data_IF_745195078096
#
_entry.id   IF_745195078096
#
_cell.length_a   1.000
_cell.length_b   1.000
_cell.length_c   1.000
_cell.angle_alpha   90.00
_cell.angle_beta   90.00
_cell.angle_gamma   90.00
#
_symmetry.space_group_name_H-M   'P 1'
#
loop_
_entity.id
_entity.type
_entity.pdbx_description
1 polymer ?
#
# COMPACT_ATOMS: atom_id res chain seq x y z
N UNK A 1 2.79 16.34 -8.69
CA UNK A 1 2.43 15.43 -8.49
C UNK A 1 2.82 15.34 -7.08
N UNK A 2 1.48 14.57 -6.19
CA UNK A 2 1.14 14.86 -4.74
C UNK A 2 2.78 14.02 -3.92
N UNK A 3 2.99 14.27 -2.92
CA UNK A 3 4.28 14.19 -2.19
C UNK A 3 4.23 12.88 -1.61
N UNK A 4 3.55 12.20 -2.20
CA UNK A 4 4.29 10.45 -1.98
C UNK A 4 3.05 9.42 -2.50
N UNK A 5 3.08 8.50 -3.16
CA UNK A 5 2.93 7.49 -3.22
C UNK A 5 3.10 6.09 -2.35
N UNK A 6 1.77 6.10 -1.31
CA UNK A 6 2.45 5.11 0.13
C UNK A 6 1.82 3.75 -0.64
N UNK A 7 2.59 2.61 -0.31
CA UNK A 7 2.60 1.40 -0.90
C UNK A 7 2.24 0.59 0.01
N UNK A 8 1.03 -0.38 -0.36
CA UNK A 8 0.92 -1.30 0.59
C UNK A 8 1.46 -2.95 0.67
N UNK A 9 1.38 -3.19 0.86
CA UNK A 9 2.43 -4.88 1.14
C UNK A 9 2.38 -5.67 -0.24
N UNK A 10 1.54 -5.46 -0.69
CA UNK A 10 1.24 -6.01 -2.02
C UNK A 10 1.70 -5.30 -3.18
N UNK A 11 2.08 -3.93 -3.35
CA UNK A 11 2.92 -3.15 -3.85
C UNK A 11 4.30 -3.56 -3.74
N UNK A 12 4.79 -3.37 -2.53
CA UNK A 12 6.22 -4.02 -2.22
C UNK A 12 6.68 -5.15 -2.78
N UNK A 13 5.64 -5.84 -2.54
CA UNK A 13 6.11 -7.67 -3.32
C UNK A 13 6.01 -7.73 -4.65
N UNK A 14 5.47 -7.10 -5.43
CA UNK A 14 5.50 -6.75 -6.72
C UNK A 14 6.57 -6.29 -7.56
N UNK A 15 6.87 -5.12 -6.72
CA UNK A 15 7.62 -4.17 -7.16
C UNK A 15 9.52 -5.34 -6.81
N UNK A 16 9.64 -6.12 -5.57
CA UNK A 16 10.23 -6.88 -5.28
C UNK A 16 10.44 -7.54 -6.43
N UNK A 17 9.41 -8.06 -6.98
CA UNK A 17 9.33 -9.47 -8.04
C UNK A 17 9.38 -8.99 -8.96
N UNK A 18 9.20 -7.89 -9.67
CA UNK A 18 9.35 -7.45 -10.93
C UNK A 18 10.82 -6.65 -11.34
N UNK A 19 11.38 -6.27 -10.36
CA UNK A 19 12.30 -5.84 -10.28
C UNK A 19 13.94 -6.57 -9.75
N UNK A 20 13.40 -7.81 -9.29
CA UNK A 20 14.14 -9.03 -8.85
C UNK A 20 15.64 -8.36 -7.46
N UNK A 21 14.16 -7.46 -6.81
CA UNK A 21 15.37 -7.01 -5.51
C UNK A 21 14.62 -7.28 -4.43
N UNK A 22 15.62 -7.61 -3.06
CA UNK A 22 14.64 -7.56 -1.50
C UNK A 22 14.41 -6.05 -1.64
N UNK A 23 13.41 -6.30 -0.17
CA UNK A 23 13.00 -4.99 0.09
C UNK A 23 14.20 -3.85 0.78
N UNK A 24 14.92 -4.48 1.43
CA UNK A 24 16.33 -3.84 2.01
C UNK A 24 16.79 -3.22 0.86
N UNK A 25 17.33 -3.93 -0.91
CA UNK A 25 17.53 -3.09 -1.95
C UNK A 25 16.56 -2.38 -2.29
N UNK A 26 15.30 -1.74 -2.49
CA UNK A 26 14.12 -1.43 -2.84
C UNK A 26 14.54 -0.14 -1.29
N UNK A 27 14.36 -0.39 -0.30
CA UNK A 27 14.68 0.90 0.69
C UNK A 27 16.24 1.49 0.15
N UNK A 28 16.96 0.66 -0.13
CA UNK A 28 18.47 1.54 -0.83
C UNK A 28 18.14 2.94 -1.83
N UNK A 29 17.19 3.06 -2.53
CA UNK A 29 17.23 3.99 -3.60
C UNK A 29 15.94 4.58 -4.44
N UNK A 30 14.79 2.94 -3.82
CA UNK A 30 13.25 3.00 -5.09
C UNK A 30 12.08 3.24 -4.01
N UNK A 31 12.18 2.98 -2.69
CA UNK A 31 11.43 3.53 -1.87
C UNK A 31 11.77 4.08 -0.48
N UNK A 32 10.96 4.49 0.36
CA UNK A 32 11.61 5.39 1.53
C UNK A 32 10.77 5.11 2.32
N UNK A 33 10.62 5.16 3.69
CA UNK A 33 10.13 4.87 5.04
C UNK A 33 9.74 6.48 5.43
N UNK A 34 8.22 7.04 5.21
CA UNK A 34 7.84 7.86 5.65
C UNK A 34 6.39 8.16 6.61
N UNK A 35 5.66 8.67 6.91
CA UNK A 35 4.72 9.21 7.78
C UNK A 35 3.14 9.71 7.48
N UNK A 36 2.67 8.37 7.34
CA UNK A 36 1.17 8.54 6.92
C UNK A 36 0.15 8.28 8.19
N UNK A 37 -0.20 9.35 8.36
CA UNK A 37 -1.71 8.96 9.80
C UNK A 37 -0.96 8.70 10.86
N UNK A 38 0.03 9.02 10.78
CA UNK A 38 1.05 8.43 12.40
C UNK A 38 1.49 7.20 12.16
N UNK A 39 1.19 6.25 11.45
CA UNK A 39 1.99 5.39 10.41
C UNK A 39 3.17 5.01 10.01
N UNK A 40 4.17 4.53 10.00
CA UNK A 40 5.45 4.48 9.46
C UNK A 40 5.43 3.49 8.03
N UNK A 41 5.40 3.98 6.88
CA UNK A 41 4.87 3.20 5.65
C UNK A 41 5.74 3.33 4.50
N UNK A 42 6.08 2.43 3.66
CA UNK A 42 6.76 2.73 2.69
C UNK A 42 6.24 3.39 1.61
N UNK A 43 7.13 3.97 1.00
CA UNK A 43 6.29 5.23 0.02
C UNK A 43 7.46 5.25 -0.82
N UNK A 44 6.87 5.66 -2.28
CA UNK A 44 7.77 5.67 -3.64
C UNK A 44 8.19 6.57 -3.52
N UNK A 45 9.89 6.31 -3.87
CA UNK A 45 10.89 7.63 -3.81
C UNK A 45 10.92 8.54 -4.53
N UNK A 46 10.66 9.77 -4.20
CA UNK A 46 10.42 11.24 -5.42
C UNK A 46 12.26 11.80 -5.57
N UNK A 47 12.12 11.97 -6.54
CA UNK A 47 13.92 12.69 -7.33
C UNK A 47 13.81 13.93 -7.60
N UNK A 48 14.76 14.63 -7.01
CA UNK A 48 15.01 16.39 -7.97
C UNK A 48 13.80 17.10 -7.55
N UNK A 49 14.27 18.44 -7.64
CA UNK A 49 13.62 19.54 -7.37
C UNK A 49 12.29 19.32 -7.44
N UNK A 50 11.67 19.00 -8.56
CA UNK A 50 10.37 18.49 -9.19
C UNK A 50 9.36 17.51 -8.33
N UNK A 51 10.24 16.95 -7.33
CA UNK A 51 9.85 15.85 -6.89
C UNK A 51 8.86 14.73 -7.47
N UNK A 52 9.90 14.42 -9.07
CA UNK A 52 9.95 13.16 -9.75
C UNK A 52 9.75 11.68 -9.16
N UNK A 53 8.97 11.19 -9.58
CA UNK A 53 8.85 9.35 -9.37
C UNK A 53 9.75 8.81 -9.84
N UNK A 54 10.59 8.33 -8.98
CA UNK A 54 11.91 7.02 -9.39
C UNK A 54 12.30 6.70 -10.73
N UNK A 55 10.68 6.28 -10.95
CA UNK A 55 10.79 4.81 -12.58
C UNK A 55 9.92 5.84 -13.30
N UNK A 56 10.02 7.54 -13.35
CA UNK A 56 9.88 8.23 -14.65
C UNK A 56 11.18 8.19 -14.91
N UNK A 57 10.64 8.06 -17.21
CA UNK A 57 11.79 7.70 -17.82
C UNK A 57 11.91 9.64 -18.04
N UNK A 58 12.57 9.62 -19.26
CA UNK A 58 13.11 10.82 -19.73
C UNK A 58 11.48 11.48 -20.78
N UNK A 59 10.82 10.61 -20.63
CA UNK A 59 9.71 10.52 -22.24
C UNK A 59 8.71 10.85 -20.77
N UNK A 60 8.69 10.77 -19.54
CA UNK A 60 7.76 10.98 -18.81
C UNK A 60 6.98 9.53 -18.65
N UNK A 61 7.09 8.80 -18.63
CA UNK A 61 7.11 7.20 -18.80
C UNK A 61 7.00 6.03 -17.48
N UNK A 62 6.19 5.91 -16.71
CA UNK A 62 6.64 4.55 -15.93
C UNK A 62 7.27 3.77 -16.17
N UNK A 63 8.33 3.33 -15.71
CA UNK A 63 9.31 2.39 -16.26
C UNK A 63 8.84 0.93 -16.00
N UNK A 64 8.08 1.15 -14.67
CA UNK A 64 7.54 -0.34 -14.40
C UNK A 64 6.14 -0.56 -14.50
N UNK A 65 5.70 0.12 -15.81
CA UNK A 65 4.30 0.36 -16.20
C UNK A 65 3.39 -0.95 -15.52
N UNK A 66 3.44 -2.56 -16.11
CA UNK A 66 3.53 -3.88 -15.79
C UNK A 66 3.24 -4.02 -14.20
N UNK A 67 3.79 -4.00 -12.98
CA UNK A 67 3.69 -3.91 -11.58
C UNK A 67 3.95 -2.63 -11.76
N UNK A 68 3.21 -1.72 -11.39
CA UNK A 68 3.19 -0.29 -10.89
C UNK A 68 2.01 -0.23 -9.62
N UNK A 69 2.35 0.41 -8.75
CA UNK A 69 2.02 0.47 -7.43
C UNK A 69 0.19 0.85 -7.68
N UNK A 70 -0.38 -0.24 -6.88
CA UNK A 70 -2.07 0.33 -6.78
C UNK A 70 -3.04 1.44 -6.69
N UNK A 71 -1.98 2.33 -6.16
CA UNK A 71 -2.08 4.08 -6.43
C UNK A 71 -2.45 4.36 -7.92
N UNK A 72 -0.69 3.87 -8.40
CA UNK A 72 -0.82 4.27 -9.30
C UNK A 72 -1.54 3.53 -10.33
N UNK A 73 -2.07 2.61 -10.10
CA UNK A 73 -2.91 2.09 -10.98
C UNK A 73 -5.01 2.41 -11.18
N UNK A 74 -5.08 2.72 -10.25
CA UNK A 74 -5.97 3.02 -9.43
C UNK A 74 -6.29 4.83 -10.10
N UNK A 75 -5.22 5.56 -10.17
CA UNK A 75 -5.24 7.20 -10.98
C UNK A 75 -6.39 7.09 -12.19
N UNK A 76 -7.25 7.98 -12.24
CA UNK A 76 -7.90 8.90 -11.38
C UNK A 76 -9.25 8.92 -10.41
N UNK A 77 -9.03 6.91 -10.32
CA UNK A 77 -9.98 7.22 -9.30
C UNK A 77 -9.63 7.15 -7.96
N UNK A 78 -10.30 7.20 -6.81
CA UNK A 78 -10.26 7.12 -5.30
C UNK A 78 -10.79 5.95 -4.79
N UNK A 79 -10.27 5.89 -3.38
CA UNK A 79 -11.52 4.95 -2.95
C UNK A 79 -12.12 5.32 -1.49
N UNK A 80 -13.58 5.34 -1.33
CA UNK A 80 -13.92 6.01 -0.18
C UNK A 80 -14.48 5.20 0.62
N UNK A 81 -13.53 5.01 2.00
CA UNK A 81 -13.94 4.02 2.58
C UNK A 81 -15.04 4.34 3.67
N UNK A 82 -15.88 3.51 4.11
CA UNK A 82 -17.51 3.63 5.12
C UNK A 82 -17.95 2.54 5.60
N UNK A 83 -17.99 2.38 6.72
CA UNK A 83 -18.75 1.20 7.08
C UNK A 83 -17.96 -0.31 6.71
N UNK A 84 -17.02 -0.72 7.13
CA UNK A 84 -16.16 -1.62 6.59
C UNK A 84 -16.28 -2.11 5.29
N UNK A 85 -16.49 -1.36 4.40
CA UNK A 85 -16.17 -1.47 2.78
C UNK A 85 -15.59 0.00 2.60
N UNK A 86 -15.34 0.11 0.99
CA UNK A 86 -15.64 1.00 0.32
C UNK A 86 -16.27 1.08 -1.42
N UNK A 87 -16.25 2.57 -1.59
CA UNK A 87 -17.06 2.54 -3.06
C UNK A 87 -15.89 3.37 -3.79
N UNK A 88 -15.69 2.92 -5.45
CA UNK A 88 -14.58 4.18 -6.16
C UNK A 88 -15.31 5.38 -6.61
N UNK A 89 -14.63 6.32 -6.18
CA UNK A 89 -15.02 7.54 -6.80
C UNK A 89 -14.00 8.23 -7.70
N UNK A 90 -14.71 8.73 -8.65
CA UNK A 90 -14.21 9.45 -9.70
C UNK A 90 -13.31 10.59 -9.63
N UNK A 91 -12.12 11.42 -9.52
CA UNK A 91 -11.40 12.60 -8.95
C UNK A 91 -11.50 13.44 -10.01
N UNK A 92 -12.69 13.90 -10.59
CA UNK A 92 -12.89 14.63 -11.85
C UNK A 92 -11.81 15.78 -11.81
N UNK A 93 -11.84 16.30 -10.86
CA UNK A 93 -10.50 17.59 -11.19
C UNK A 93 -9.10 17.16 -11.38
N UNK A 94 -8.88 15.87 -11.39
CA UNK A 94 -7.56 15.57 -11.43
C UNK A 94 -7.34 14.98 -13.05
N UNK A 95 -7.93 14.37 -13.71
CA UNK A 95 -8.23 14.11 -14.84
C UNK A 95 -8.39 14.94 -16.07
N UNK A 96 -7.60 16.07 -16.48
CA UNK A 96 -7.46 16.65 -17.58
C UNK A 96 -8.09 16.22 -18.95
N UNK A 97 -8.94 14.75 -19.24
CA UNK A 97 -8.69 14.38 -20.62
C UNK A 97 -10.56 14.85 -20.65
N UNK A 98 -11.18 15.35 -22.21
CA UNK A 98 -12.22 16.40 -21.95
C UNK A 98 -13.22 14.99 -22.30
N UNK A 99 -12.63 14.14 -23.11
CA UNK A 99 -12.91 13.04 -23.67
C UNK A 99 -13.07 11.92 -23.00
N UNK A 100 -14.35 11.24 -22.53
CA UNK A 100 -13.89 10.39 -21.10
C UNK A 100 -14.90 8.92 -22.25
N UNK A 101 -14.46 7.75 -22.02
CA UNK A 101 -15.62 6.54 -22.47
C UNK A 101 -15.54 5.64 -20.91
N UNK A 102 -17.07 5.47 -20.97
CA UNK A 102 -17.15 4.38 -19.47
C UNK A 102 -16.26 3.11 -19.91
N UNK A 103 -15.66 2.80 -19.12
CA UNK A 103 -14.63 1.65 -18.67
C UNK A 103 -14.83 0.91 -17.05
N UNK A 104 -15.48 -0.55 -17.09
CA UNK A 104 -15.43 -0.93 -16.08
C UNK A 104 -14.03 -0.83 -15.09
N UNK A 105 -14.45 -0.35 -13.65
CA UNK A 105 -13.23 -0.40 -12.32
C UNK A 105 -12.69 -1.74 -12.75
N UNK A 106 -12.93 -2.66 -12.94
CA UNK A 106 -12.05 -4.03 -12.72
C UNK A 106 -10.89 -3.63 -13.69
N UNK A 107 -11.05 -3.54 -15.28
CA UNK A 107 -10.60 -3.09 -16.40
C UNK A 107 -9.53 -2.28 -16.51
N UNK A 108 -10.47 -1.04 -15.50
CA UNK A 108 -8.95 0.01 -15.39
C UNK A 108 -8.30 0.05 -14.39
N UNK A 109 -8.42 -0.38 -13.26
CA UNK A 109 -7.28 -1.05 -12.38
C UNK A 109 -6.40 -2.20 -12.52
N UNK A 110 -6.58 -2.76 -13.45
CA UNK A 110 -6.05 -4.20 -14.63
C UNK A 110 -5.29 -5.02 -13.69
N UNK A 111 -5.66 -5.29 -12.32
CA UNK A 111 -4.69 -6.15 -11.61
C UNK A 111 -5.32 -7.49 -11.55
N UNK A 112 -4.74 -8.57 -11.15
CA UNK A 112 -4.98 -9.97 -10.78
C UNK A 112 -5.62 -10.59 -10.09
N UNK A 113 -6.40 -11.42 -9.97
CA UNK A 113 -7.06 -11.55 -8.85
C UNK A 113 -8.57 -10.71 -8.39
N UNK A 114 -9.03 -9.56 -9.01
CA UNK A 114 -9.65 -8.82 -8.34
C UNK A 114 -10.24 -8.38 -7.80
N UNK A 115 -11.31 -9.29 -6.79
CA UNK A 115 -11.61 -9.65 -6.01
C UNK A 115 -10.69 -9.82 -4.61
N UNK A 116 -9.88 -10.72 -4.64
CA UNK A 116 -9.26 -10.97 -3.35
C UNK A 116 -8.29 -9.42 -3.34
N UNK A 117 -8.35 -8.72 -4.34
CA UNK A 117 -7.02 -7.75 -4.59
C UNK A 117 -8.25 -6.32 -3.73
N UNK A 118 -9.44 -6.40 -4.02
CA UNK A 118 -10.47 -5.34 -3.40
C UNK A 118 -10.40 -5.44 -1.40
N UNK A 119 -10.67 -7.29 -1.71
CA UNK A 119 -10.97 -7.46 -0.18
C UNK A 119 -9.33 -7.45 0.79
N UNK A 120 -8.56 -7.39 0.24
CA UNK A 120 -7.02 -7.22 0.42
C UNK A 120 -6.77 -5.55 1.00
N UNK A 121 -7.28 -4.33 -0.10
CA UNK A 121 -6.95 -3.34 0.43
C UNK A 121 -8.14 -2.58 1.25
N UNK A 122 -8.82 -3.43 1.17
CA UNK A 122 -10.17 -3.03 2.78
C UNK A 122 -9.39 -3.36 3.55
N UNK A 123 -9.06 -4.68 4.12
CA UNK A 123 -9.21 -5.09 5.29
C UNK A 123 -7.49 -4.63 5.20
N UNK A 124 -6.77 -4.01 4.84
CA UNK A 124 -5.09 -3.42 4.98
C UNK A 124 -5.65 -1.96 5.44
N UNK A 125 -6.94 -1.41 5.10
CA UNK A 125 -7.16 0.25 5.26
C UNK A 125 -7.42 0.12 6.44
N UNK A 126 -8.42 -0.38 7.19
CA UNK A 126 -8.90 -0.68 8.32
C UNK A 126 -8.43 -1.30 9.07
N UNK A 127 -7.14 -2.05 8.47
CA UNK A 127 -5.58 -2.59 9.96
C UNK A 127 -5.08 -1.69 10.14
N UNK A 128 -4.85 -0.19 9.15
CA UNK A 128 -3.81 0.59 9.41
C UNK A 128 -5.09 1.65 10.47
N UNK A 129 -6.32 1.86 10.83
CA UNK A 129 -6.79 2.88 10.94
C UNK A 129 -7.20 1.89 12.14
N UNK A 130 -7.08 0.95 12.83
CA UNK A 130 -7.07 -0.07 14.43
C UNK A 130 -5.28 0.64 15.04
N UNK A 131 -4.32 0.20 14.25
CA UNK A 131 -2.87 0.83 14.43
C UNK A 131 -2.98 2.29 14.82
N UNK A 132 -3.57 2.88 13.76
CA UNK A 132 -3.90 4.17 14.10
C UNK A 132 -4.45 5.12 15.42
N UNK A 133 -5.28 4.24 15.93
CA UNK A 133 -6.01 4.48 16.83
C UNK A 133 -5.30 4.50 18.14
N UNK A 134 -4.56 3.26 18.12
CA UNK A 134 -3.78 2.78 19.34
C UNK A 134 -2.11 3.92 19.12
N UNK A 135 -1.86 4.09 18.39
CA UNK A 135 -0.50 5.42 17.99
C UNK A 135 -1.42 6.66 18.88
N UNK A 136 -2.39 6.96 18.25
CA UNK A 136 -2.79 8.48 19.02
C UNK A 136 -3.31 8.21 20.51
N UNK A 137 -3.68 6.90 20.90
CA UNK A 137 -4.04 6.63 22.57
C UNK A 137 -3.09 6.64 23.36
N UNK A 138 -1.58 6.42 22.88
CA UNK A 138 -0.84 5.83 23.37
C UNK A 138 0.18 7.54 23.64
N UNK A 139 0.80 7.64 24.91
CA UNK A 139 1.78 8.44 25.21
C UNK A 139 3.08 7.86 25.23
N UNK A 140 3.16 6.87 25.34
CA UNK A 140 4.39 6.00 25.48
C UNK A 140 5.22 5.61 24.09
N UNK A 141 6.57 6.60 23.69
CA UNK A 141 7.22 6.68 22.23
C UNK A 141 7.58 4.98 22.02
N UNK A 142 8.28 4.47 23.21
CA UNK A 142 8.69 2.58 22.89
C UNK A 142 7.11 1.92 22.30
N UNK A 143 5.99 2.01 22.93
CA UNK A 143 5.30 1.65 22.29
C UNK A 143 4.92 2.06 20.75
N UNK A 144 4.83 3.23 20.08
CA UNK A 144 4.45 3.88 19.12
C UNK A 144 5.78 3.24 18.47
N UNK A 145 7.08 3.60 18.54
CA UNK A 145 8.01 2.88 17.69
C UNK A 145 8.17 1.26 17.36
N UNK A 146 7.52 1.17 18.48
CA UNK A 146 7.38 -0.51 18.75
C UNK A 146 6.60 -1.53 17.54
N UNK A 147 5.48 -0.90 17.66
CA UNK A 147 4.10 -0.71 16.71
C UNK A 147 4.27 -0.50 15.16
N UNK A 148 5.37 0.54 15.04
CA UNK A 148 5.48 1.03 13.73
C UNK A 148 6.62 -0.10 12.83
N UNK A 149 7.38 -0.45 13.90
CA UNK A 149 8.50 -1.41 13.43
C UNK A 149 8.00 -2.76 13.18
N UNK A 150 7.10 -2.80 14.00
CA UNK A 150 6.38 -4.37 13.93
C UNK A 150 5.84 -4.71 12.38
N UNK A 151 4.66 -3.48 12.32
CA UNK A 151 4.13 -3.55 11.14
C UNK A 151 4.82 -3.96 9.68
N UNK A 152 6.03 -2.81 9.86
CA UNK A 152 6.75 -2.85 8.76
C UNK A 152 7.73 -3.87 8.59
N UNK A 153 8.00 -4.86 9.84
CA UNK A 153 8.92 -5.82 9.76
C UNK A 153 7.86 -7.20 9.17
N UNK A 154 6.71 -6.89 9.84
CA UNK A 154 5.70 -8.38 9.72
C UNK A 154 5.13 -8.32 8.08
N UNK A 155 4.60 -7.02 7.25
CA UNK A 155 4.24 -7.04 6.51
C UNK A 155 4.74 -6.56 5.18
N UNK A 156 6.11 -5.75 5.24
CA UNK A 156 7.16 -5.59 4.17
C UNK A 156 8.39 -6.31 4.49
N UNK A 157 8.85 -6.39 5.02
CA UNK A 157 10.06 -6.99 5.40
C UNK A 157 10.01 -8.82 5.09
N UNK A 158 9.05 -9.31 6.01
CA UNK A 158 8.68 -11.04 6.06
C UNK A 158 8.83 -10.99 4.61
N UNK A 159 9.99 -11.88 3.95
CA UNK A 159 10.06 -12.20 2.65
C UNK A 159 8.24 -13.43 2.59
N UNK A 160 7.54 -12.92 1.56
CA UNK A 160 6.90 -13.41 1.17
C UNK A 160 7.12 -14.61 -0.59
N UNK A 161 6.81 -15.61 -0.21
CA UNK A 161 7.34 -17.07 -0.87
C UNK A 161 6.55 -16.32 -2.74
N UNK A 162 7.34 -16.38 -3.67
CA UNK A 162 6.75 -16.51 -4.96
C UNK A 162 6.16 -17.27 -5.70
N UNK A 163 6.35 -18.84 -5.11
CA UNK A 163 5.76 -19.85 -5.60
C UNK A 163 3.90 -19.64 -4.60
N UNK A 164 3.78 -19.09 -4.10
CA UNK A 164 2.87 -19.26 -3.18
C UNK A 164 1.69 -18.07 -3.50
N UNK A 165 0.34 -18.18 -3.61
CA UNK A 165 -0.51 -17.00 -2.83
C UNK A 165 -0.07 -16.25 -2.43
N UNK A 166 0.17 -14.49 -2.71
CA UNK A 166 0.23 -13.68 -1.66
C UNK A 166 -0.84 -12.93 -0.42
N UNK A 167 -1.99 -13.61 -0.95
CA UNK A 167 -3.08 -13.10 -0.50
C UNK A 167 -3.03 -14.29 1.10
N UNK A 168 -3.15 -15.33 0.88
CA UNK A 168 -3.16 -16.64 1.62
C UNK A 168 -1.76 -16.31 2.73
N UNK A 169 -0.81 -16.12 1.94
CA UNK A 169 0.80 -15.46 3.15
C UNK A 169 0.35 -14.33 4.14
N UNK A 170 -0.44 -12.92 3.28
CA UNK A 170 -0.39 -11.85 3.79
C UNK A 170 -1.77 -12.19 5.15
N UNK A 171 -2.73 -13.20 4.86
CA UNK A 171 -3.85 -13.15 6.08
C UNK A 171 -3.48 -14.44 7.22
N UNK A 172 -2.38 -14.75 6.23
CA UNK A 172 -1.77 -15.97 7.92
C UNK A 172 -0.59 -14.77 8.74
N UNK A 173 -0.19 -13.97 8.10
CA UNK A 173 0.31 -13.20 9.71
C UNK A 173 -0.63 -12.36 9.74
N UNK A 174 -1.68 -11.74 9.08
CA UNK A 174 -2.59 -10.91 10.44
C UNK A 174 -4.02 -11.52 11.08
N UNK A 175 -4.32 -13.13 10.47
CA UNK A 175 -5.20 -13.80 11.62
C UNK A 175 -4.16 -14.40 12.89
N UNK A 176 -2.50 -13.82 13.06
CA UNK A 176 -1.85 -14.54 14.18
C UNK A 176 -1.58 -13.59 14.99
N UNK A 177 -2.46 -12.04 14.58
CA UNK A 177 -2.55 -11.23 15.43
C UNK A 177 -4.09 -10.94 16.28
N UNK A 178 -5.01 -11.17 15.60
CA UNK A 178 -6.21 -10.70 15.79
C UNK A 178 -6.67 -11.75 16.61
N UNK A 179 -6.48 -12.52 16.96
CA UNK A 179 -6.22 -13.83 18.07
C UNK A 179 -5.01 -13.54 19.12
N UNK A 180 -4.42 -12.90 18.97
CA UNK A 180 -3.18 -12.59 20.20
C UNK A 180 -4.26 -11.43 20.76
N UNK A 181 -4.92 -10.58 20.50
CA UNK A 181 -5.43 -9.59 20.67
C UNK A 181 -7.06 -9.24 21.23
N UNK A 182 -7.74 -10.99 20.52
CA UNK A 182 -8.73 -11.50 21.45
C UNK A 182 -8.65 -12.34 22.81
N UNK A 183 -7.19 -12.99 22.67
CA UNK A 183 -7.13 -13.70 23.96
C UNK A 183 -6.28 -12.56 25.11
N UNK A 184 -5.64 -11.48 24.80
CA UNK A 184 -5.02 -10.43 25.63
C UNK A 184 -6.58 -9.81 26.08
N UNK A 185 -7.04 -9.23 25.60
CA UNK A 185 -8.43 -8.81 26.16
C UNK A 185 -9.61 -9.84 26.60
N UNK A 186 -9.35 -10.90 26.85
CA UNK A 186 -9.94 -11.67 28.03
C UNK A 186 -8.95 -12.25 29.18
N UNK A 187 -7.89 -11.52 29.57
CA UNK A 187 -6.87 -11.61 30.87
C UNK A 187 -7.10 -10.80 31.21
#
# INVERSE_FOLDING_TARGET
MGDSVVLDPLDVWRLSQGLHLSVDQLLAGKIELGVTDGNILPHLRMTGAEERCVYLNSNGRCSIHSFRPGFCRLFPLGRYYEDGSFKYILQIHECKKTSRSKIKVRKWVDTPDFQNYEKFVCDWHYFLLDVQAVLYESEDSDLIRNLNMYVVNQFYRKPYDEKRDFYEQFYAVSYTHLRAHETAANL
#
